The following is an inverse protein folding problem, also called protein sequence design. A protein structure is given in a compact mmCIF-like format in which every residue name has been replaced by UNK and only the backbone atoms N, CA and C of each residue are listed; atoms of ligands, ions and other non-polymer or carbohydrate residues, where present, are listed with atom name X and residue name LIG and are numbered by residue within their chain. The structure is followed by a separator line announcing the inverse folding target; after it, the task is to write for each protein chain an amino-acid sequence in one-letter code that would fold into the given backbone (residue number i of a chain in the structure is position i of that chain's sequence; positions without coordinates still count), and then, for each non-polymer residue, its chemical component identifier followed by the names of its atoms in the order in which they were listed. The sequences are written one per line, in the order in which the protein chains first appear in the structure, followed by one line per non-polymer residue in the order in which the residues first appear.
data_IF_131112575653
#
_entry.id   IF_131112575653
#
_cell.length_a   1.000
_cell.length_b   1.000
_cell.length_c   1.000
_cell.angle_alpha   90.00
_cell.angle_beta   90.00
_cell.angle_gamma   90.00
#
_symmetry.space_group_name_H-M   'P 1'
#
loop_
_entity.id
_entity.type
_entity.pdbx_description
1 polymer ?
#
# COMPACT_ATOMS: atom_id res chain seq x y z
N UNK A 1 -27.32 49.87 -33.93
CA UNK A 1 -27.64 48.29 -34.04
C UNK A 1 -26.10 48.10 -33.64
N UNK A 2 -26.43 47.23 -32.36
CA UNK A 2 -24.96 47.08 -32.23
C UNK A 2 -25.37 46.62 -29.82
N UNK A 3 -25.93 45.50 -30.03
CA UNK A 3 -26.00 44.31 -28.94
C UNK A 3 -25.31 42.73 -28.85
N UNK A 4 -24.72 42.26 -29.90
CA UNK A 4 -24.20 41.38 -29.45
C UNK A 4 -22.34 40.95 -28.29
N UNK A 5 -22.19 42.00 -28.06
CA UNK A 5 -20.40 42.20 -28.00
C UNK A 5 -20.76 41.83 -26.12
N UNK A 6 -21.84 42.68 -25.49
CA UNK A 6 -21.98 42.55 -24.01
C UNK A 6 -22.30 41.12 -23.44
N UNK A 7 -22.99 39.89 -24.17
CA UNK A 7 -23.39 38.86 -23.80
C UNK A 7 -22.33 37.53 -24.24
N UNK A 8 -20.98 38.12 -24.90
CA UNK A 8 -19.99 36.83 -25.38
C UNK A 8 -19.04 37.04 -24.35
N UNK A 9 -18.76 37.88 -23.53
CA UNK A 9 -17.54 38.39 -22.20
C UNK A 9 -18.21 37.37 -21.12
N UNK A 10 -19.32 37.10 -20.62
CA UNK A 10 -19.71 36.37 -19.71
C UNK A 10 -19.21 35.20 -20.24
N UNK A 11 -20.22 34.45 -20.61
CA UNK A 11 -19.94 33.09 -21.22
C UNK A 11 -18.49 32.53 -21.14
N UNK A 12 -17.75 32.79 -22.02
CA UNK A 12 -16.05 32.71 -22.00
C UNK A 12 -15.42 32.75 -20.96
N UNK A 13 -16.26 33.19 -19.69
CA UNK A 13 -15.23 33.76 -18.71
C UNK A 13 -16.34 32.55 -17.45
N UNK A 14 -17.30 31.84 -18.20
CA UNK A 14 -18.17 30.98 -17.27
C UNK A 14 -17.04 29.56 -17.90
N UNK A 15 -17.14 29.49 -18.84
CA UNK A 15 -16.64 28.55 -19.66
C UNK A 15 -15.14 27.66 -19.43
N UNK A 16 -14.22 29.19 -19.33
CA UNK A 16 -12.83 28.68 -18.84
C UNK A 16 -13.34 28.34 -17.15
N UNK A 17 -14.13 28.39 -16.32
CA UNK A 17 -14.38 28.40 -15.07
C UNK A 17 -14.66 27.03 -14.48
N UNK A 18 -15.27 26.48 -15.62
CA UNK A 18 -16.19 25.11 -15.81
C UNK A 18 -14.83 24.15 -16.13
N UNK A 19 -13.87 24.92 -16.80
CA UNK A 19 -12.47 23.77 -17.78
C UNK A 19 -11.31 23.47 -16.27
N UNK A 20 -11.19 24.02 -15.30
CA UNK A 20 -10.65 24.04 -14.36
C UNK A 20 -10.52 22.80 -13.37
N UNK A 21 -12.03 22.45 -13.33
CA UNK A 21 -12.43 21.97 -12.60
C UNK A 21 -11.86 19.91 -12.16
N UNK A 22 -11.75 19.73 -13.54
CA UNK A 22 -10.92 18.01 -12.98
C UNK A 22 -9.58 18.02 -12.64
N UNK A 23 -9.54 18.03 -10.75
CA UNK A 23 -8.35 17.55 -10.20
C UNK A 23 -7.77 15.90 -10.91
N UNK A 24 -6.88 16.24 -11.14
CA UNK A 24 -6.59 14.50 -11.89
C UNK A 24 -6.00 14.16 -10.56
N UNK A 25 -6.98 13.32 -9.74
CA UNK A 25 -6.54 12.38 -8.78
C UNK A 25 -4.98 10.98 -9.63
N UNK A 26 -4.12 11.66 -8.70
CA UNK A 26 -2.69 10.60 -9.47
C UNK A 26 -2.77 9.62 -8.06
N UNK A 27 -2.34 8.68 -8.51
CA UNK A 27 -1.72 7.27 -7.71
C UNK A 27 -0.73 7.77 -6.96
N UNK A 28 -0.68 7.25 -5.42
CA UNK A 28 0.61 7.55 -4.76
C UNK A 28 0.82 6.39 -4.31
N UNK A 29 2.42 6.06 -4.05
CA UNK A 29 2.93 4.98 -3.18
C UNK A 29 3.94 5.38 -2.35
N UNK A 30 3.77 4.77 -1.49
CA UNK A 30 5.40 4.82 -0.26
C UNK A 30 6.28 3.55 0.25
N UNK A 31 7.27 3.36 0.18
CA UNK A 31 7.52 2.29 0.64
C UNK A 31 8.56 2.35 1.83
N UNK A 32 8.43 1.21 2.48
CA UNK A 32 9.25 1.35 3.83
C UNK A 32 10.72 0.92 3.42
N UNK A 33 11.36 1.59 4.21
CA UNK A 33 13.27 1.00 4.09
C UNK A 33 13.16 -0.98 4.68
N UNK A 34 14.14 -1.35 3.91
CA UNK A 34 14.33 -3.18 3.59
C UNK A 34 14.81 -2.85 6.11
N UNK A 35 13.90 -3.58 6.48
CA UNK A 35 14.44 -4.77 7.83
C UNK A 35 15.03 -5.89 7.21
N UNK A 36 16.17 -6.48 8.54
CA UNK A 36 16.70 -7.59 8.22
C UNK A 36 16.57 -8.49 9.27
N UNK A 37 16.58 -10.03 9.00
CA UNK A 37 16.46 -10.59 10.34
C UNK A 37 16.91 -12.23 10.46
N UNK A 38 16.83 -13.06 11.17
CA UNK A 38 17.24 -14.12 11.36
C UNK A 38 19.10 -14.25 12.11
N UNK A 39 19.88 -15.32 11.30
CA UNK A 39 18.97 -16.62 10.86
C UNK A 39 18.29 -17.54 11.51
N UNK A 40 16.93 -17.91 10.92
CA UNK A 40 16.06 -19.38 11.56
C UNK A 40 16.26 -20.29 10.68
N UNK A 41 16.28 -21.35 10.82
CA UNK A 41 16.78 -22.52 10.33
C UNK A 41 18.33 -22.46 8.91
N UNK A 42 18.87 -21.80 9.35
CA UNK A 42 20.33 -21.34 8.42
C UNK A 42 19.75 -20.32 7.07
N UNK A 43 18.99 -19.84 7.50
CA UNK A 43 18.31 -18.92 6.59
C UNK A 43 18.13 -16.96 7.15
N UNK A 44 19.04 -16.31 6.69
CA UNK A 44 18.32 -15.03 6.92
C UNK A 44 17.33 -14.35 5.80
N UNK A 45 16.82 -13.42 6.35
CA UNK A 45 15.68 -12.80 5.79
C UNK A 45 15.77 -10.70 5.78
N UNK A 46 15.05 -10.60 4.44
CA UNK A 46 14.71 -8.94 4.61
C UNK A 46 13.06 -8.96 4.22
N UNK A 47 12.37 -7.69 4.93
CA UNK A 47 11.06 -7.63 4.52
C UNK A 47 11.13 -6.29 4.42
N UNK A 48 9.82 -5.95 3.59
CA UNK A 48 9.66 -4.41 3.89
C UNK A 48 8.00 -4.19 3.68
N UNK A 49 7.24 -3.08 3.68
CA UNK A 49 5.97 -2.50 3.37
C UNK A 49 5.75 -1.71 2.25
N UNK A 50 4.60 -1.49 1.84
CA UNK A 50 4.38 -1.03 0.52
C UNK A 50 2.95 -0.48 0.86
N UNK A 51 2.33 0.92 0.54
CA UNK A 51 1.01 1.45 0.49
C UNK A 51 1.03 2.42 -0.81
N UNK A 52 -0.20 2.15 -1.16
CA UNK A 52 -0.43 2.74 -2.47
C UNK A 52 -2.18 3.47 -2.30
N UNK A 53 -2.15 4.80 -3.24
CA UNK A 53 -3.12 5.13 -3.39
C UNK A 53 -3.34 5.74 -4.47
N UNK A 54 -4.89 5.36 -5.13
CA UNK A 54 -5.42 5.51 -6.50
C UNK A 54 -6.67 5.78 -6.97
N UNK A 55 -7.27 5.80 -8.48
CA UNK A 55 -8.26 5.80 -8.71
C UNK A 55 -8.95 4.88 -9.31
N UNK A 56 -10.07 4.42 -9.23
CA UNK A 56 -10.62 3.71 -10.21
C UNK A 56 -11.81 3.53 -10.35
N UNK A 57 -12.26 3.20 -11.69
CA UNK A 57 -13.93 2.88 -12.24
C UNK A 57 -14.56 2.76 -11.03
N UNK A 58 -14.55 2.10 -9.95
CA UNK A 58 -15.01 1.52 -8.65
C UNK A 58 -14.70 2.47 -7.71
N UNK A 59 -14.08 3.18 -7.23
CA UNK A 59 -13.71 4.55 -6.63
C UNK A 59 -12.38 4.35 -6.36
N UNK A 60 -12.12 5.16 -5.17
CA UNK A 60 -10.54 5.03 -4.61
C UNK A 60 -10.29 3.70 -4.11
N UNK A 61 -9.10 3.56 -4.33
CA UNK A 61 -8.28 2.30 -4.08
C UNK A 61 -6.98 3.18 -2.85
N UNK A 62 -7.11 1.76 -1.88
CA UNK A 62 -6.01 2.19 -0.54
C UNK A 62 -5.63 0.47 -0.21
N UNK A 63 -4.56 0.24 -0.90
CA UNK A 63 -3.80 -1.10 -0.49
C UNK A 63 -2.65 -0.49 0.15
N UNK A 64 -2.20 -2.19 0.31
CA UNK A 64 -0.92 -2.42 1.13
C UNK A 64 -0.26 -3.35 0.70
N UNK A 65 1.03 -3.77 0.95
CA UNK A 65 1.30 -5.54 1.35
C UNK A 65 2.57 -5.09 2.49
N UNK A 66 2.97 -6.49 2.28
CA UNK A 66 4.16 -6.75 3.02
C UNK A 66 4.51 -8.63 2.52
N UNK A 67 5.97 -7.83 2.30
CA UNK A 67 7.05 -8.43 1.37
C UNK A 67 8.11 -9.33 2.18
N UNK A 68 8.33 -10.33 2.29
CA UNK A 68 9.92 -11.46 2.94
C UNK A 68 10.35 -11.63 1.59
N UNK A 69 11.43 -11.38 1.63
CA UNK A 69 12.19 -12.12 0.82
C UNK A 69 13.85 -13.13 1.40
N UNK A 70 14.75 -13.84 0.84
CA UNK A 70 15.64 -14.60 1.40
C UNK A 70 16.79 -13.63 0.71
N UNK A 71 17.86 -13.28 2.25
CA UNK A 71 18.86 -12.52 2.18
C UNK A 71 20.44 -13.14 2.44
N UNK A 72 21.15 -13.86 1.51
CA UNK A 72 21.08 -13.13 0.26
C UNK A 72 19.51 -14.61 -0.77
N UNK A 73 19.61 -14.08 -2.01
CA UNK A 73 18.46 -14.42 -2.54
C UNK A 73 18.74 -15.42 -3.02
N UNK A 74 17.74 -16.78 -2.52
CA UNK A 74 17.95 -17.97 -2.75
C UNK A 74 16.48 -18.51 -2.30
N UNK A 75 16.33 -19.50 -3.07
CA UNK A 75 14.82 -20.77 -2.51
C UNK A 75 14.89 -20.90 -1.47
N UNK A 76 13.75 -20.66 -0.49
CA UNK A 76 13.48 -21.16 0.74
C UNK A 76 12.88 -22.56 0.74
N UNK A 77 12.72 -23.46 1.68
CA UNK A 77 11.47 -24.58 1.69
C UNK A 77 10.28 -23.90 1.83
N UNK A 78 9.63 -24.76 1.20
CA UNK A 78 8.15 -24.46 1.50
C UNK A 78 8.09 -24.45 3.05
N UNK A 79 7.03 -23.22 3.42
CA UNK A 79 6.60 -22.84 4.58
C UNK A 79 7.30 -22.44 5.32
N UNK A 80 8.68 -21.76 4.89
CA UNK A 80 9.60 -21.09 5.44
C UNK A 80 9.33 -19.08 5.40
N UNK A 81 8.57 -19.15 4.97
CA UNK A 81 8.03 -17.54 4.67
C UNK A 81 6.73 -17.38 4.79
N UNK A 82 6.56 -16.42 5.48
CA UNK A 82 5.03 -16.00 6.01
C UNK A 82 5.11 -14.18 5.74
N UNK A 83 3.77 -13.79 5.62
CA UNK A 83 3.29 -13.01 5.59
C UNK A 83 2.06 -12.20 5.65
N UNK A 84 1.94 -10.52 5.93
CA UNK A 84 0.23 -10.53 6.52
C UNK A 84 0.74 -9.08 5.84
N UNK A 85 -0.10 -8.46 5.24
CA UNK A 85 0.07 -7.02 4.85
C UNK A 85 -1.41 -6.53 6.11
N UNK A 86 -0.87 -4.95 6.36
CA UNK A 86 -2.03 -4.30 7.20
C UNK A 86 -1.51 -2.62 6.99
N UNK A 87 -2.88 -2.43 6.85
CA UNK A 87 -3.45 -0.75 6.73
C UNK A 87 -3.40 -0.19 8.26
N UNK A 88 -2.51 0.94 8.61
CA UNK A 88 -2.90 2.08 9.90
C UNK A 88 -3.58 3.36 9.15
N UNK A 89 -4.02 3.59 9.98
CA UNK A 89 -4.27 5.23 10.18
C UNK A 89 -3.26 6.13 11.21
N UNK A 90 -3.11 7.00 10.81
CA UNK A 90 -1.83 7.90 11.50
C UNK A 90 -2.00 8.10 12.98
N UNK A 91 -2.93 7.50 13.39
CA UNK A 91 -3.60 7.49 15.40
C UNK A 91 -2.70 6.34 15.36
N UNK A 92 -2.33 5.22 14.58
CA UNK A 92 -2.28 3.59 14.88
C UNK A 92 -2.92 3.34 15.06
N UNK A 93 -4.20 2.94 14.50
CA UNK A 93 -5.51 2.11 14.46
C UNK A 93 -5.16 1.25 13.56
N UNK A 94 -5.16 0.02 13.61
CA UNK A 94 -5.38 -1.06 12.80
C UNK A 94 -6.93 -0.57 11.88
N UNK A 95 -6.80 -0.58 10.59
CA UNK A 95 -8.23 -0.67 9.88
C UNK A 95 -8.34 -1.65 8.63
N UNK A 96 -6.97 -2.09 8.38
CA UNK A 96 -7.41 -3.22 7.58
C UNK A 96 -5.95 -4.72 7.51
N UNK A 97 -6.21 -6.31 7.52
CA UNK A 97 -5.06 -6.59 7.64
C UNK A 97 -5.92 -7.73 6.79
N UNK A 98 -4.86 -8.52 5.93
CA UNK A 98 -4.72 -9.79 5.06
C UNK A 98 -4.75 -11.10 6.07
N UNK A 99 -5.04 -12.02 5.88
CA UNK A 99 -4.50 -13.34 6.23
C UNK A 99 -3.36 -13.21 6.42
N UNK A 100 -2.58 -14.72 6.67
CA UNK A 100 -1.22 -15.15 6.84
C UNK A 100 -1.35 -15.70 5.41
N UNK A 101 -0.21 -14.95 4.59
CA UNK A 101 0.14 -16.01 3.51
C UNK A 101 1.19 -17.00 3.89
N UNK A 102 1.54 -18.00 3.14
CA UNK A 102 3.05 -18.89 3.54
C UNK A 102 3.53 -19.30 1.99
N UNK A 103 4.27 -19.19 1.87
CA UNK A 103 4.95 -20.02 0.67
C UNK A 103 4.70 -21.22 0.28
N UNK A 104 4.21 -21.50 -0.24
CA UNK A 104 3.66 -23.29 -0.86
C UNK A 104 4.51 -24.35 -1.57
N UNK A 105 5.74 -23.47 -2.08
CA UNK A 105 7.12 -24.07 -3.07
C UNK A 105 8.46 -23.71 -2.45
N UNK A 106 9.19 -23.93 -3.04
CA UNK A 106 10.55 -23.44 -3.17
C UNK A 106 10.71 -21.75 -3.48
N UNK A 107 10.41 -20.68 -3.27
CA UNK A 107 10.23 -19.40 -3.20
C UNK A 107 11.19 -18.59 -3.08
N UNK A 108 12.11 -17.38 -3.74
CA UNK A 108 12.92 -16.28 -3.19
C UNK A 108 11.99 -15.06 -2.58
N UNK A 109 10.72 -15.16 -2.58
CA UNK A 109 10.18 -13.89 -2.07
C UNK A 109 8.54 -14.29 -2.26
N UNK A 110 7.50 -13.76 -0.87
CA UNK A 110 5.91 -13.86 -0.93
C UNK A 110 5.86 -12.16 -0.52
N UNK A 111 4.55 -11.92 -0.92
CA UNK A 111 3.74 -10.77 -0.33
C UNK A 111 3.02 -11.26 -0.51
N UNK A 112 2.00 -10.45 0.64
CA UNK A 112 0.27 -10.82 1.00
C UNK A 112 -0.44 -8.62 1.12
N UNK A 113 -1.02 -8.56 0.57
CA UNK A 113 -1.93 -7.24 0.13
C UNK A 113 -3.28 -7.89 0.49
N UNK A 114 -3.45 -6.35 1.48
CA UNK A 114 -4.44 -5.99 1.80
C UNK A 114 -4.97 -4.63 1.31
N UNK A 115 -6.97 -4.53 1.51
CA UNK A 115 -7.22 -3.41 1.20
C UNK A 115 -7.95 -2.57 1.86
N UNK A 116 -8.53 -1.27 1.87
CA UNK A 116 -9.18 -0.61 2.96
C UNK A 116 -9.94 0.37 2.24
N UNK A 117 -10.58 0.58 0.93
CA UNK A 117 -10.94 1.43 -0.30
C UNK A 117 -12.23 1.70 0.15
N UNK A 118 -12.88 1.75 1.79
CA UNK A 118 -14.28 2.36 2.13
C UNK A 118 -13.49 3.24 3.36
N UNK A 119 -12.55 3.26 3.53
CA UNK A 119 -12.12 4.41 4.35
C UNK A 119 -12.02 6.28 4.75
N UNK A 120 -12.45 6.38 5.53
CA UNK A 120 -12.67 8.29 5.66
C UNK A 120 -11.21 8.44 4.80
N UNK A 121 -11.51 9.84 4.15
CA UNK A 121 -10.44 10.67 3.52
C UNK A 121 -9.36 10.47 4.48
N UNK A 122 -8.15 10.86 4.75
CA UNK A 122 -7.08 10.72 5.25
C UNK A 122 -5.78 10.58 5.14
N UNK A 123 -4.83 10.54 5.92
CA UNK A 123 -3.78 9.90 5.98
C UNK A 123 -3.36 8.25 6.80
N UNK A 124 -2.71 7.68 5.54
CA UNK A 124 -2.57 6.50 6.10
C UNK A 124 -1.46 5.76 5.67
N UNK A 125 -0.84 4.74 6.72
CA UNK A 125 0.54 3.94 6.25
C UNK A 125 0.58 2.19 6.65
N UNK A 126 1.36 1.65 5.67
CA UNK A 126 1.31 0.09 5.39
C UNK A 126 2.76 -0.08 6.60
N UNK A 127 2.18 -1.34 7.40
CA UNK A 127 3.70 -1.54 8.18
C UNK A 127 2.84 -2.88 8.50
N UNK A 128 2.94 -3.83 7.64
CA UNK A 128 2.93 -5.50 8.23
C UNK A 128 4.10 -6.14 8.92
N UNK A 129 3.52 -7.48 8.58
CA UNK A 129 4.68 -8.45 9.26
C UNK A 129 4.94 -9.69 8.59
N UNK A 130 5.92 -10.34 8.55
CA UNK A 130 6.75 -11.22 8.12
C UNK A 130 6.86 -12.30 9.08
N UNK A 131 7.46 -13.64 8.92
CA UNK A 131 7.14 -14.95 9.81
C UNK A 131 8.25 -15.45 9.15
N UNK A 132 9.44 -16.15 9.92
CA UNK A 132 10.15 -17.28 9.36
C UNK A 132 10.26 -18.15 10.26
N UNK A 133 9.79 -19.95 9.66
CA UNK A 133 9.73 -20.78 10.45
C UNK A 133 11.04 -21.22 11.33
N UNK A 134 11.27 -21.38 12.45
CA UNK A 134 12.32 -21.43 13.34
C UNK A 134 12.57 -22.77 13.66
N UNK A 135 11.59 -24.21 13.29
CA UNK A 135 11.71 -25.31 13.41
C UNK A 135 10.59 -25.69 15.02
N UNK A 136 10.32 -24.94 16.03
CA UNK A 136 9.23 -25.31 16.66
C UNK A 136 7.96 -24.10 16.34
N UNK A 137 7.20 -23.83 14.82
CA UNK A 137 6.70 -22.80 14.47
C UNK A 137 6.94 -21.19 13.48
N UNK A 138 6.80 -20.24 13.94
CA UNK A 138 7.21 -19.27 12.86
C UNK A 138 7.64 -17.81 14.55
N UNK A 139 8.50 -17.40 13.85
CA UNK A 139 8.87 -16.16 14.65
C UNK A 139 8.09 -15.22 13.69
N UNK A 140 7.92 -14.01 14.76
CA UNK A 140 7.08 -12.91 13.80
C UNK A 140 7.76 -11.75 13.69
N UNK A 141 8.32 -10.90 12.63
CA UNK A 141 8.89 -9.36 12.39
C UNK A 141 7.80 -8.69 12.41
N UNK A 142 8.33 -7.36 12.62
CA UNK A 142 7.25 -6.40 12.03
C UNK A 142 8.67 -5.70 10.53
N UNK A 143 7.51 -5.23 9.70
CA UNK A 143 8.36 -4.53 8.26
C UNK A 143 8.55 -2.77 9.36
N UNK A 144 9.11 -2.00 8.84
CA UNK A 144 9.08 -1.11 9.36
C UNK A 144 8.23 0.00 8.37
N UNK A 145 7.28 1.11 9.08
CA UNK A 145 6.13 1.94 8.62
C UNK A 145 6.77 2.29 7.45
N UNK A 146 5.37 2.38 6.52
CA UNK A 146 5.90 3.72 4.98
C UNK A 146 5.89 4.95 5.51
N UNK A 147 6.56 5.91 4.76
CA UNK A 147 5.46 7.14 4.71
C UNK A 147 4.09 7.18 4.94
N UNK A 148 3.32 8.41 5.43
CA UNK A 148 2.17 8.08 5.14
C UNK A 148 1.50 8.74 3.98
N UNK A 149 0.78 8.19 2.98
CA UNK A 149 -0.01 8.95 1.66
C UNK A 149 -1.07 8.88 2.42
N UNK A 150 -1.42 10.37 1.31
CA UNK A 150 -3.13 10.77 1.62
C UNK A 150 -4.16 10.10 0.51
N UNK A 151 -5.12 9.56 1.34
CA UNK A 151 -6.08 8.99 0.66
C UNK A 151 -7.19 9.78 0.53
N UNK A 152 -8.16 10.14 -0.79
CA UNK A 152 -9.22 10.93 -0.42
C UNK A 152 -10.84 10.75 -0.27
N UNK A 153 -10.66 9.52 0.41
CA UNK A 153 -11.66 8.76 0.78
C UNK A 153 -12.78 8.39 -0.01
N UNK A 154 -14.22 7.94 0.38
CA UNK A 154 -15.15 7.93 -0.30
C UNK A 154 -16.49 8.32 -0.20
#
# INVERSE_FOLDING_TARGET
MNKPIKLATPIFIIGILIGFSASIAFASTATSPWGYYGPHMGYNYRNHSQIETGTSPFGNLLNSYAKVEANPLQAMPTGYMGTQGRIYDTSGVLISFSDWGYNNEGNVSIASYTHANNSPQGYYYGRGQTRAYNGNGYTTYWTFSTPNIYYEGR
#
